data_IF_654944153039
#
_entry.id   IF_654944153039
#
_cell.length_a   1.000
_cell.length_b   1.000
_cell.length_c   1.000
_cell.angle_alpha   90.00
_cell.angle_beta   90.00
_cell.angle_gamma   90.00
#
_symmetry.space_group_name_H-M   'P 1'
#
loop_
_entity.id
_entity.type
_entity.pdbx_description
1 polymer ?
#
# COMPACT_ATOMS: atom_id res chain seq x y z
N UNK A 1 7.28 13.48 14.00
CA UNK A 1 7.15 12.41 14.11
C UNK A 1 8.30 11.28 14.78
N UNK A 2 9.29 11.53 14.61
CA UNK A 2 10.78 11.62 15.85
C UNK A 2 10.13 11.49 16.92
N UNK A 3 10.10 12.69 17.23
CA UNK A 3 9.38 13.08 18.86
C UNK A 3 8.62 12.54 19.77
N UNK A 4 7.46 11.47 18.48
CA UNK A 4 6.19 11.39 18.73
C UNK A 4 6.96 9.61 18.99
N UNK A 5 7.39 9.27 18.09
CA UNK A 5 7.81 8.05 18.15
C UNK A 5 9.14 7.73 19.68
N UNK A 6 10.03 8.58 19.57
CA UNK A 6 10.94 8.40 20.85
C UNK A 6 10.23 8.73 22.43
N UNK A 7 9.16 9.24 22.26
CA UNK A 7 8.32 8.75 23.17
C UNK A 7 7.63 7.89 23.71
N UNK A 8 7.97 7.08 22.61
CA UNK A 8 6.85 5.99 22.91
C UNK A 8 7.61 4.25 22.74
N UNK A 9 8.45 4.45 22.14
CA UNK A 9 9.57 3.12 21.74
C UNK A 9 10.54 2.36 23.07
N UNK A 10 10.26 1.47 23.33
CA UNK A 10 11.84 0.78 24.33
C UNK A 10 12.31 -0.15 23.68
N UNK A 11 13.07 -0.74 24.41
CA UNK A 11 14.06 -1.93 24.03
C UNK A 11 13.34 -3.49 23.62
N UNK A 12 11.91 -3.19 23.67
CA UNK A 12 11.12 -4.41 22.92
C UNK A 12 10.67 -3.91 21.68
N UNK A 13 10.75 -2.64 21.45
CA UNK A 13 10.30 -1.79 20.03
C UNK A 13 11.27 -2.71 19.10
N UNK A 14 10.61 -3.55 17.75
CA UNK A 14 11.66 -4.18 16.27
C UNK A 14 10.91 -3.27 15.22
N UNK A 15 9.77 -2.56 15.54
CA UNK A 15 9.62 -2.36 14.33
C UNK A 15 8.80 -0.79 14.51
N UNK A 16 8.58 0.53 13.88
CA UNK A 16 8.20 1.18 13.27
C UNK A 16 7.21 1.51 12.06
N UNK A 17 6.29 2.22 12.14
CA UNK A 17 5.57 2.44 10.87
C UNK A 17 5.22 4.08 11.18
N UNK A 18 5.67 4.41 10.11
CA UNK A 18 5.18 5.72 9.66
C UNK A 18 4.14 6.43 8.59
N UNK A 19 3.17 6.88 8.30
CA UNK A 19 2.10 6.99 7.14
C UNK A 19 2.91 7.62 5.83
N UNK A 20 2.09 7.48 4.78
CA UNK A 20 2.15 7.73 3.60
C UNK A 20 2.40 9.44 3.58
N UNK A 21 3.71 9.44 2.48
CA UNK A 21 4.54 9.95 2.34
C UNK A 21 4.53 11.43 3.23
N UNK A 22 5.44 10.58 4.55
CA UNK A 22 6.04 11.28 5.72
C UNK A 22 7.59 11.25 5.59
N UNK A 23 7.68 11.34 4.30
CA UNK A 23 9.13 11.25 3.72
C UNK A 23 8.87 12.36 2.22
N UNK A 24 8.43 13.64 2.59
CA UNK A 24 7.58 14.29 1.36
C UNK A 24 8.64 15.11 0.63
N UNK A 25 10.24 15.31 0.40
CA UNK A 25 10.72 15.43 -0.14
C UNK A 25 11.40 14.67 -1.65
N UNK A 26 10.74 14.52 -2.66
CA UNK A 26 10.70 14.07 -3.47
C UNK A 26 12.76 13.74 -3.83
N UNK A 27 13.14 12.31 -4.08
CA UNK A 27 14.31 12.37 -4.54
C UNK A 27 14.63 11.50 -5.35
N UNK A 28 15.61 11.28 -5.71
CA UNK A 28 16.21 9.86 -6.36
C UNK A 28 16.31 8.52 -5.54
N UNK A 29 15.62 7.13 -5.78
CA UNK A 29 15.76 6.32 -4.86
C UNK A 29 17.51 5.96 -4.43
N UNK A 30 18.23 6.11 -5.40
CA UNK A 30 19.61 6.17 -5.02
C UNK A 30 20.51 7.37 -4.26
N UNK A 31 19.38 8.57 -4.33
CA UNK A 31 19.95 9.39 -2.62
C UNK A 31 19.47 9.97 -1.86
N UNK A 32 17.93 9.29 -1.55
CA UNK A 32 17.28 9.19 -0.48
C UNK A 32 17.70 9.44 0.92
N UNK A 33 19.28 8.13 0.61
CA UNK A 33 20.31 8.30 2.04
C UNK A 33 21.12 9.05 2.24
N UNK A 34 21.53 10.09 1.10
CA UNK A 34 22.09 11.36 1.21
C UNK A 34 21.66 12.72 1.14
N UNK A 35 19.74 12.49 1.12
CA UNK A 35 19.46 13.48 1.34
C UNK A 35 19.73 14.48 2.51
N UNK A 36 19.57 15.85 2.16
CA UNK A 36 20.00 16.20 3.93
C UNK A 36 18.46 16.52 4.86
N UNK A 37 17.71 16.53 3.85
CA UNK A 37 16.58 16.55 4.72
C UNK A 37 15.85 15.46 5.75
N UNK A 38 16.60 14.03 4.95
CA UNK A 38 16.25 13.04 6.00
C UNK A 38 17.17 12.36 6.78
N UNK A 39 18.35 13.22 6.25
CA UNK A 39 19.33 13.17 7.86
C UNK A 39 18.70 12.94 9.01
N UNK A 40 18.10 13.78 9.41
CA UNK A 40 17.08 13.35 11.19
C UNK A 40 16.40 11.95 10.79
N UNK A 41 16.42 11.67 9.98
CA UNK A 41 15.83 10.32 10.06
C UNK A 41 16.79 9.41 10.18
N UNK A 42 17.87 9.13 9.16
CA UNK A 42 18.80 9.07 9.34
C UNK A 42 19.58 8.48 11.02
N UNK A 43 19.50 9.84 11.24
CA UNK A 43 20.27 9.90 12.52
C UNK A 43 19.53 9.44 13.67
N UNK A 44 18.00 9.23 13.76
CA UNK A 44 16.83 8.48 14.47
C UNK A 44 16.95 7.24 14.16
N UNK A 45 16.97 6.64 12.94
CA UNK A 45 17.05 5.12 13.22
C UNK A 45 18.30 4.51 13.22
N UNK A 46 19.63 5.29 13.23
CA UNK A 46 20.99 5.01 13.77
C UNK A 46 21.27 5.29 15.66
N UNK A 47 20.77 5.77 15.95
CA UNK A 47 20.45 5.92 17.25
C UNK A 47 19.34 4.44 18.00
N UNK A 48 19.00 3.81 17.41
CA UNK A 48 18.01 2.95 17.51
C UNK A 48 18.24 1.51 17.05
N UNK A 49 19.34 0.76 17.20
CA UNK A 49 19.70 -0.09 16.12
C UNK A 49 18.75 -1.41 16.22
N UNK A 50 18.20 -1.72 16.98
CA UNK A 50 17.27 -2.74 17.16
C UNK A 50 15.53 -2.56 16.27
N UNK A 51 15.57 -1.32 16.08
CA UNK A 51 14.21 -0.74 15.38
C UNK A 51 14.51 -0.95 13.20
N UNK A 52 13.51 -1.60 13.18
CA UNK A 52 13.24 -0.83 11.22
C UNK A 52 11.93 0.35 11.11
N UNK A 53 12.64 0.68 10.34
CA UNK A 53 11.46 2.09 10.12
C UNK A 53 10.72 1.50 8.61
N UNK A 54 9.82 1.36 8.57
CA UNK A 54 8.73 1.53 7.45
C UNK A 54 8.10 2.28 7.36
N UNK A 55 8.31 3.53 6.43
CA UNK A 55 7.53 4.79 6.32
C UNK A 55 7.05 4.72 4.50
N UNK A 56 6.25 5.71 4.59
CA UNK A 56 5.98 6.43 3.10
C UNK A 56 7.33 7.70 2.71
N UNK A 57 7.57 7.64 1.56
CA UNK A 57 8.16 8.50 0.45
C UNK A 57 8.10 8.69 -0.96
N UNK A 58 7.87 10.23 -1.40
CA UNK A 58 7.84 10.03 -2.97
C UNK A 58 9.29 10.00 -3.19
N UNK A 59 9.42 9.66 -4.71
CA UNK A 59 10.85 8.77 -5.30
C UNK A 59 10.55 9.07 -6.98
N UNK A 60 11.76 9.21 -7.12
CA UNK A 60 11.94 9.11 -8.81
C UNK A 60 13.29 8.05 -8.85
N UNK A 61 12.46 7.37 -9.81
CA UNK A 61 13.75 6.33 -10.89
C UNK A 61 14.31 6.40 -12.19
N UNK A 62 14.94 6.41 -12.46
CA UNK A 62 15.75 6.82 -13.63
C UNK A 62 16.02 4.99 -14.45
N UNK A 63 15.63 4.85 -15.58
CA UNK A 63 16.03 4.11 -16.49
C UNK A 63 16.51 4.36 -18.12
N UNK A 64 17.35 3.29 -18.72
CA UNK A 64 17.84 3.53 -19.89
C UNK A 64 16.59 3.32 -20.89
N UNK A 65 16.74 3.75 -22.08
CA UNK A 65 15.23 3.42 -23.21
C UNK A 65 14.83 2.16 -22.78
N UNK A 66 15.53 0.97 -23.06
CA UNK A 66 15.40 -0.23 -23.33
C UNK A 66 14.92 -0.70 -21.83
N UNK A 67 14.87 -0.21 -20.68
CA UNK A 67 14.02 -0.76 -19.88
C UNK A 67 13.16 0.39 -19.10
N UNK A 68 12.91 1.27 -20.04
CA UNK A 68 11.53 2.68 -19.52
C UNK A 68 10.73 1.54 -19.46
N UNK A 69 9.65 1.87 -18.25
CA UNK A 69 8.19 1.41 -18.38
C UNK A 69 7.43 2.27 -19.23
N UNK A 70 6.31 1.69 -19.46
CA UNK A 70 5.31 1.74 -20.18
C UNK A 70 4.62 3.86 -19.77
N UNK A 71 5.07 4.02 -18.20
CA UNK A 71 4.78 5.56 -17.46
C UNK A 71 6.10 6.17 -17.99
N UNK A 72 7.24 6.25 -17.87
CA UNK A 72 8.47 6.75 -18.05
C UNK A 72 8.21 8.14 -18.68
N UNK A 73 8.58 9.11 -18.17
CA UNK A 73 8.95 10.80 -19.05
C UNK A 73 10.58 10.52 -19.45
N UNK A 74 10.41 11.05 -20.85
CA UNK A 74 11.84 11.40 -21.32
C UNK A 74 12.37 12.44 -20.52
N UNK A 75 13.47 12.35 -19.67
CA UNK A 75 14.09 13.51 -19.61
C UNK A 75 15.09 14.52 -20.43
N UNK A 76 15.74 15.71 -20.08
CA UNK A 76 16.33 16.23 -20.69
C UNK A 76 17.83 15.96 -21.69
N UNK A 77 18.55 14.32 -20.94
CA UNK A 77 19.54 13.99 -21.60
C UNK A 77 19.46 12.62 -22.59
N UNK A 78 18.56 12.25 -22.51
CA UNK A 78 17.96 10.94 -22.60
C UNK A 78 17.96 9.98 -21.98
N UNK A 79 17.80 10.44 -20.98
CA UNK A 79 17.50 9.31 -19.43
C UNK A 79 15.75 9.67 -19.37
N UNK A 80 15.20 7.81 -19.10
CA UNK A 80 13.93 7.97 -18.95
C UNK A 80 13.93 8.14 -17.47
N UNK A 81 12.38 8.28 -16.96
CA UNK A 81 12.12 8.20 -15.12
C UNK A 81 10.66 8.08 -15.41
N UNK A 82 10.57 7.53 -14.13
CA UNK A 82 9.19 7.28 -13.23
C UNK A 82 8.87 8.32 -12.18
N UNK A 83 8.63 9.09 -11.30
CA UNK A 83 7.91 9.48 -9.99
C UNK A 83 7.24 8.21 -9.66
N UNK A 84 7.17 7.82 -8.31
CA UNK A 84 6.41 6.98 -7.30
C UNK A 84 6.24 7.61 -6.27
N UNK A 85 4.89 7.24 -6.06
CA UNK A 85 4.51 7.25 -4.27
C UNK A 85 4.99 5.47 -3.91
N UNK A 86 6.17 5.33 -2.88
CA UNK A 86 6.57 4.52 -2.22
C UNK A 86 6.78 4.45 -0.73
N UNK A 87 6.90 3.18 -0.22
CA UNK A 87 7.12 2.80 0.84
C UNK A 87 9.22 2.86 1.18
N UNK A 88 9.65 3.01 1.90
CA UNK A 88 10.90 2.66 2.48
C UNK A 88 11.44 2.25 3.38
N UNK A 89 11.97 0.95 3.53
CA UNK A 89 12.20 0.01 4.95
C UNK A 89 13.81 0.88 5.26
N UNK A 90 14.00 1.18 6.26
CA UNK A 90 15.42 1.99 6.55
C UNK A 90 15.47 0.94 8.35
N UNK A 91 16.92 0.58 7.89
CA UNK A 91 17.72 0.00 8.86
C UNK A 91 19.43 0.50 8.84
N UNK A 92 19.98 0.58 10.18
CA UNK A 92 21.32 1.01 10.33
C UNK A 92 22.48 -0.19 9.33
N UNK A 93 22.85 0.75 8.95
CA UNK A 93 23.89 0.17 7.92
C UNK A 93 23.51 -1.47 6.72
N UNK A 94 22.10 -1.19 6.37
CA UNK A 94 21.94 -2.18 5.57
C UNK A 94 21.07 -1.17 4.28
N UNK A 95 20.79 -1.38 2.97
CA UNK A 95 20.32 -1.40 2.20
C UNK A 95 18.66 -1.25 2.16
N UNK A 96 18.94 0.31 1.58
CA UNK A 96 17.55 0.46 1.67
C UNK A 96 16.39 -0.87 0.77
N UNK A 97 15.29 -1.05 1.38
CA UNK A 97 14.33 -1.59 0.91
C UNK A 97 13.34 -0.31 -0.15
N UNK A 98 12.90 -0.42 -1.15
CA UNK A 98 12.23 0.40 -1.66
C UNK A 98 10.50 -0.76 -2.45
N UNK A 99 9.30 -0.34 -2.17
CA UNK A 99 8.08 -0.89 -2.66
C UNK A 99 7.78 0.38 -3.44
N UNK A 100 7.70 0.65 -4.84
CA UNK A 100 6.57 1.51 -5.57
C UNK A 100 4.81 1.04 -5.29
N UNK A 101 4.20 1.98 -5.26
CA UNK A 101 2.46 1.84 -5.23
C UNK A 101 2.12 0.98 -6.53
N UNK A 102 1.18 -0.21 -6.34
CA UNK A 102 1.10 -1.23 -7.60
C UNK A 102 -0.45 -0.56 -7.72
N UNK A 103 -1.73 -0.43 -7.32
CA UNK A 103 -2.40 -0.13 -7.48
C UNK A 103 -2.98 1.52 -7.26
N UNK A 104 -2.89 2.52 -7.97
CA UNK A 104 -2.80 4.01 -7.98
C UNK A 104 -4.54 4.48 -8.27
N UNK A 105 -4.39 5.35 -7.42
CA UNK A 105 -6.11 6.03 -7.15
C UNK A 105 -6.37 6.32 -8.64
N UNK A 106 -6.95 6.09 -9.48
CA UNK A 106 -7.94 6.12 -10.80
C UNK A 106 -8.32 7.63 -10.89
N UNK A 107 -7.53 8.22 -11.67
CA UNK A 107 -7.88 10.14 -11.96
C UNK A 107 -7.28 10.76 -10.94
N UNK A 108 -6.80 10.87 -9.95
CA UNK A 108 -5.61 11.11 -9.03
C UNK A 108 -4.01 10.84 -9.20
N UNK A 109 -3.83 9.15 -9.20
CA UNK A 109 -2.32 8.95 -9.80
C UNK A 109 -2.26 8.46 -10.63
N UNK A 110 -3.25 7.73 -11.86
CA UNK A 110 -3.62 7.12 -12.86
C UNK A 110 -4.31 7.57 -13.76
N UNK A 111 -4.46 8.98 -14.40
CA UNK A 111 -5.38 8.81 -15.37
C UNK A 111 -5.49 7.87 -16.81
N UNK A 112 -6.29 7.55 -16.73
CA UNK A 112 -6.41 6.50 -18.23
C UNK A 112 -6.83 7.46 -19.59
N UNK A 113 -5.88 7.05 -20.60
CA UNK A 113 -5.81 8.12 -21.83
C UNK A 113 -7.08 8.61 -21.91
N UNK A 114 -8.23 7.69 -21.94
CA UNK A 114 -9.81 8.47 -22.20
C UNK A 114 -10.36 9.63 -21.22
N UNK A 115 -9.72 9.52 -20.13
CA UNK A 115 -9.80 10.31 -19.12
C UNK A 115 -9.26 11.95 -18.87
N UNK A 116 -8.63 11.96 -20.06
CA UNK A 116 -7.57 13.09 -20.11
C UNK A 116 -7.99 15.06 -19.85
N UNK A 117 -9.68 14.30 -20.55
CA UNK A 117 -10.37 15.81 -20.52
C UNK A 117 -10.50 16.25 -19.02
N UNK A 118 -10.41 15.46 -18.19
CA UNK A 118 -10.72 15.95 -16.77
C UNK A 118 -9.85 15.91 -15.90
N UNK A 119 -8.52 16.15 -16.48
CA UNK A 119 -7.39 16.61 -15.77
C UNK A 119 -7.33 17.54 -14.98
N UNK A 120 -8.13 18.68 -14.85
CA UNK A 120 -7.93 19.76 -14.36
C UNK A 120 -8.53 19.55 -12.77
N UNK A 121 -9.68 19.18 -12.94
CA UNK A 121 -10.34 18.58 -12.06
C UNK A 121 -9.78 17.51 -10.87
N UNK A 122 -9.33 16.64 -11.31
CA UNK A 122 -8.31 15.69 -10.40
C UNK A 122 -6.87 16.40 -9.95
N UNK A 123 -6.37 17.20 -10.72
CA UNK A 123 -5.15 18.58 -10.12
C UNK A 123 -5.63 18.72 -9.08
N UNK A 124 -7.10 19.52 -8.77
CA UNK A 124 -7.37 19.66 -7.57
C UNK A 124 -7.86 18.82 -6.51
N UNK A 125 -7.77 17.81 -6.35
CA UNK A 125 -7.73 16.45 -5.46
C UNK A 125 -6.10 15.94 -5.14
N UNK A 126 -5.17 16.67 -5.44
CA UNK A 126 -4.08 16.61 -5.25
C UNK A 126 -3.18 15.77 -6.42
N UNK A 127 -3.75 15.39 -7.23
CA UNK A 127 -3.26 14.63 -8.73
C UNK A 127 -1.72 15.09 -9.05
N UNK A 128 -0.89 14.30 -9.65
CA UNK A 128 0.21 15.04 -10.15
C UNK A 128 -0.38 14.68 -11.78
N UNK A 129 0.78 15.93 -11.87
CA UNK A 129 0.29 16.28 -13.30
C UNK A 129 1.04 15.87 -14.38
N UNK A 130 1.71 14.69 -14.32
CA UNK A 130 2.49 13.56 -14.99
C UNK A 130 1.76 11.97 -14.76
N UNK A 131 1.13 11.65 -13.65
CA UNK A 131 0.44 10.40 -13.47
C UNK A 131 2.12 9.62 -12.38
N UNK A 132 1.87 8.38 -11.70
CA UNK A 132 2.88 8.13 -10.99
C UNK A 132 3.05 6.50 -11.78
N UNK A 133 4.45 6.23 -11.90
CA UNK A 133 4.76 4.88 -11.97
C UNK A 133 4.41 3.71 -11.25
N UNK A 134 4.25 2.41 -11.36
CA UNK A 134 3.65 1.92 -10.66
C UNK A 134 4.24 0.41 -10.66
N UNK A 135 4.68 -0.56 -9.22
CA UNK A 135 4.84 -1.67 -9.13
C UNK A 135 4.06 -3.31 -10.50
N UNK A 136 4.55 -3.69 -10.83
CA UNK A 136 3.78 -4.77 -11.15
C UNK A 136 3.07 -5.74 -10.35
N UNK A 137 4.21 -6.19 -9.31
CA UNK A 137 3.71 -7.07 -8.28
C UNK A 137 4.39 -6.57 -6.60
N UNK A 138 3.20 -7.29 -5.67
CA UNK A 138 4.18 -7.24 -4.45
C UNK A 138 4.83 -7.30 -4.16
N UNK A 139 5.41 -6.28 -3.10
CA UNK A 139 7.11 -7.02 -2.60
C UNK A 139 6.80 -6.81 -0.73
N UNK A 140 7.85 -7.61 -0.32
CA UNK A 140 7.71 -7.79 1.08
C UNK A 140 8.98 -7.28 1.78
N UNK A 141 8.80 -6.55 2.60
CA UNK A 141 10.19 -6.00 3.43
C UNK A 141 10.53 -6.76 4.66
N UNK A 142 11.68 -7.19 4.62
CA UNK A 142 12.33 -8.21 5.71
C UNK A 142 13.70 -8.18 5.83
N UNK A 143 14.19 -8.34 7.63
CA UNK A 143 15.29 -7.57 7.76
C UNK A 143 16.15 -8.75 8.93
N UNK A 144 16.98 -9.27 8.76
CA UNK A 144 17.79 -9.93 9.68
C UNK A 144 17.53 -9.70 11.07
N UNK A 145 16.77 -10.42 12.17
CA UNK A 145 16.49 -10.39 13.34
C UNK A 145 15.23 -9.29 13.98
N UNK A 146 14.72 -8.88 12.88
CA UNK A 146 13.42 -8.77 12.90
C UNK A 146 12.41 -9.69 12.54
N UNK A 147 11.80 -9.88 13.63
CA UNK A 147 10.42 -11.07 13.74
C UNK A 147 9.39 -10.67 12.34
N UNK A 148 9.34 -9.56 12.29
CA UNK A 148 7.95 -9.17 10.88
C UNK A 148 8.67 -9.00 10.17
N UNK A 149 7.79 -9.60 8.87
CA UNK A 149 8.02 -9.58 7.30
C UNK A 149 6.89 -8.85 6.69
N UNK A 150 7.11 -7.07 6.46
CA UNK A 150 6.07 -6.46 6.65
C UNK A 150 5.44 -6.05 5.33
N UNK A 151 3.88 -6.37 4.84
CA UNK A 151 3.99 -5.60 3.51
C UNK A 151 3.48 -4.50 3.72
N UNK A 152 4.02 -3.53 2.69
CA UNK A 152 3.87 -2.19 2.64
C UNK A 152 3.15 -1.59 2.00
N UNK A 153 1.63 -2.10 2.38
CA UNK A 153 0.19 -1.62 1.26
C UNK A 153 0.30 -0.08 1.80
N UNK A 154 -0.29 0.41 0.83
CA UNK A 154 -0.05 1.84 0.09
C UNK A 154 -1.37 2.51 0.29
N UNK A 155 -2.24 3.21 0.99
CA UNK A 155 -2.91 3.42 1.31
C UNK A 155 -4.50 2.69 0.28
N UNK A 156 -4.80 3.32 -0.74
CA UNK A 156 -5.74 2.74 -1.31
C UNK A 156 -5.53 1.08 -1.90
N UNK A 157 -4.58 0.46 -2.09
CA UNK A 157 -3.87 -0.66 -2.11
C UNK A 157 -4.47 -1.83 -1.32
N UNK A 158 -5.17 -1.15 0.24
CA UNK A 158 -6.22 -2.12 1.11
C UNK A 158 -7.35 -2.72 0.78
N UNK A 159 -7.88 -1.99 -0.23
CA UNK A 159 -9.38 -2.35 -0.16
C UNK A 159 -9.18 -3.23 -1.51
N UNK A 160 -7.95 -3.69 -2.26
CA UNK A 160 -7.74 -4.88 -3.20
C UNK A 160 -7.72 -6.29 -2.45
N UNK A 161 -8.86 -7.08 -2.16
CA UNK A 161 -8.34 -7.89 -1.43
C UNK A 161 -7.13 -9.39 -1.97
N UNK A 162 -7.48 -9.51 -3.11
CA UNK A 162 -7.19 -10.01 -3.97
C UNK A 162 -5.43 -9.74 -4.08
N UNK A 163 -4.95 -8.65 -4.30
CA UNK A 163 -3.73 -8.31 -4.36
C UNK A 163 -2.85 -8.48 -3.08
N UNK A 164 -3.95 -7.63 -2.15
CA UNK A 164 -3.41 -8.06 -0.14
C UNK A 164 -2.80 -9.00 0.06
N UNK A 165 -4.04 -10.61 -0.63
CA UNK A 165 -3.78 -11.71 -0.43
C UNK A 165 -2.14 -12.01 -1.00
N UNK A 166 -1.49 -11.52 -2.07
CA UNK A 166 -0.67 -11.97 -2.71
C UNK A 166 0.61 -11.24 -1.47
N UNK A 167 0.78 -10.39 -0.76
CA UNK A 167 1.47 -10.38 -0.06
C UNK A 167 1.65 -11.81 1.50
N UNK A 168 0.50 -11.94 1.40
CA UNK A 168 0.52 -13.40 2.92
C UNK A 168 1.10 -14.50 1.69
N UNK A 169 0.86 -14.75 0.52
CA UNK A 169 1.41 -15.80 -0.48
C UNK A 169 2.79 -15.91 -0.62
N UNK A 170 3.33 -14.39 -0.63
CA UNK A 170 4.74 -14.11 -0.38
C UNK A 170 5.51 -14.10 0.83
N UNK A 171 4.80 -14.57 1.96
CA UNK A 171 5.36 -14.44 3.28
C UNK A 171 5.01 -13.32 4.20
N UNK A 172 4.47 -12.65 3.60
CA UNK A 172 4.15 -11.44 5.26
C UNK A 172 3.10 -11.98 6.04
N UNK A 173 3.72 -11.65 6.93
CA UNK A 173 2.67 -11.95 8.45
C UNK A 173 2.72 -11.24 9.16
N UNK A 174 2.84 -9.95 9.02
CA UNK A 174 2.47 -8.67 8.98
C UNK A 174 2.17 -7.27 7.97
N UNK A 175 -0.04 -7.18 8.23
CA UNK A 175 -0.03 -6.39 7.14
C UNK A 175 0.15 -4.41 7.62
N UNK A 176 1.07 -3.89 7.06
CA UNK A 176 1.51 -2.61 7.21
C UNK A 176 0.69 -1.69 6.30
N UNK A 177 -0.09 -1.07 6.46
CA UNK A 177 -1.33 -0.20 5.21
C UNK A 177 -0.24 1.33 6.37
N UNK A 178 0.03 2.02 5.33
CA UNK A 178 0.53 3.30 5.45
C UNK A 178 -0.34 4.03 4.24
N UNK A 179 -1.20 5.43 5.26
CA UNK A 179 -2.27 6.05 4.11
C UNK A 179 -2.27 7.46 4.46
N UNK A 180 -2.68 8.55 3.59
CA UNK A 180 -3.15 9.39 3.92
C UNK A 180 -4.76 9.91 3.91
N UNK A 181 -5.59 9.49 4.72
CA UNK A 181 -7.25 10.11 4.65
C UNK A 181 -7.47 11.54 4.48
N UNK A 182 -6.26 12.43 4.45
CA UNK A 182 -6.77 13.78 4.81
C UNK A 182 -7.71 14.52 3.41
N UNK A 183 -7.48 14.07 2.30
CA UNK A 183 -8.21 14.09 1.21
C UNK A 183 -9.88 14.67 1.00
N UNK A 184 -9.97 13.25 1.71
CA UNK A 184 -11.68 13.08 2.19
C UNK A 184 -12.25 14.09 3.03
N UNK A 185 -11.23 15.05 3.66
CA UNK A 185 -11.80 15.71 5.15
C UNK A 185 -12.66 14.71 5.38
N UNK A 186 -13.23 15.31 6.64
CA UNK A 186 -13.95 14.37 8.25
C UNK A 186 -15.44 13.99 7.57
N UNK A 187 -15.03 13.30 6.60
CA UNK A 187 -16.63 12.38 5.92
C UNK A 187 -16.22 10.96 5.97
N UNK A 188 -17.66 10.02 5.80
CA UNK A 188 -17.55 8.37 6.11
C UNK A 188 -16.22 7.60 5.44
N UNK A 189 -15.79 8.46 4.46
CA UNK A 189 -14.83 7.79 3.21
C UNK A 189 -13.50 7.11 4.46
N UNK A 190 -13.45 7.70 5.09
CA UNK A 190 -11.55 6.70 6.01
C UNK A 190 -12.29 6.25 7.00
N UNK A 191 -13.93 6.07 7.17
CA UNK A 191 -14.26 5.15 8.30
C UNK A 191 -14.47 4.02 7.31
N UNK A 192 -14.93 3.67 6.25
CA UNK A 192 -14.54 2.89 5.06
C UNK A 192 -13.47 2.30 4.61
N UNK A 193 -12.76 3.24 4.48
CA UNK A 193 -11.22 2.51 4.66
C UNK A 193 -10.16 2.05 5.33
N UNK A 194 -11.13 2.02 6.98
CA UNK A 194 -10.48 1.15 8.22
C UNK A 194 -11.13 0.01 8.09
N UNK A 195 -12.68 -0.11 7.27
CA UNK A 195 -13.40 -1.62 7.50
C UNK A 195 -12.86 -2.13 6.35
N UNK A 196 -12.34 -1.44 5.24
CA UNK A 196 -11.49 -2.62 4.60
C UNK A 196 -10.45 -3.28 4.86
N UNK A 197 -9.06 -2.10 5.78
CA UNK A 197 -8.32 -2.86 6.66
C UNK A 197 -8.19 -3.95 7.55
N UNK A 198 -9.83 -3.96 8.17
CA UNK A 198 -10.88 -5.08 8.89
C UNK A 198 -10.57 -6.23 8.03
N UNK A 199 -11.51 -5.94 6.96
CA UNK A 199 -11.24 -7.21 5.78
C UNK A 199 -10.28 -7.65 5.13
N UNK A 200 -9.57 -6.93 5.54
CA UNK A 200 -7.89 -7.59 4.65
C UNK A 200 -7.41 -8.44 5.88
N UNK A 201 -7.43 -8.29 7.23
CA UNK A 201 -6.87 -8.84 8.19
C UNK A 201 -7.54 -10.48 8.72
N UNK A 202 -9.33 -9.87 8.23
CA UNK A 202 -9.68 -11.76 8.06
C UNK A 202 -9.76 -12.50 6.93
N UNK A 203 -9.48 -11.97 6.04
CA UNK A 203 -9.19 -12.75 4.72
C UNK A 203 -7.86 -13.34 4.74
N UNK A 204 -7.07 -12.77 5.03
CA UNK A 204 -5.48 -13.51 5.42
C UNK A 204 -5.10 -13.61 6.74
N UNK A 205 -5.57 -13.84 7.76
CA UNK A 205 -5.09 -13.95 9.28
C UNK A 205 -4.13 -13.13 9.58
N UNK A 206 -3.52 -12.15 8.92
CA UNK A 206 -2.71 -11.16 9.36
C UNK A 206 -2.96 -9.78 10.12
N UNK A 207 -2.46 -9.38 11.59
CA UNK A 207 -2.57 -8.53 12.09
C UNK A 207 -2.31 -7.35 10.90
N UNK A 208 -2.82 -6.22 11.11
CA UNK A 208 -2.84 -4.75 10.34
C UNK A 208 -2.59 -4.14 11.52
N UNK A 209 -1.30 -3.50 11.25
CA UNK A 209 -0.45 -1.73 11.62
C UNK A 209 -1.24 -0.79 10.89
N UNK A 210 -2.06 0.05 11.00
CA UNK A 210 -2.57 0.83 9.68
C UNK A 210 -2.21 2.41 10.51
N UNK A 211 -1.03 2.65 9.95
CA UNK A 211 -0.89 3.85 10.24
C UNK A 211 -1.19 5.55 9.40
N UNK A 212 -1.77 6.11 9.54
CA UNK A 212 -2.51 7.36 8.93
C UNK A 212 -1.89 8.50 9.45
N UNK A 213 -1.44 9.64 8.09
CA UNK A 213 -1.40 10.97 8.50
C UNK A 213 -2.34 11.74 9.23
N UNK A 214 -3.69 11.97 8.03
CA UNK A 214 -5.28 12.39 8.44
C UNK A 214 -5.79 12.00 8.77
N UNK A 215 -6.43 10.40 9.10
CA UNK A 215 -6.69 9.66 9.20
C UNK A 215 -7.48 8.85 10.59
N UNK A 216 -7.51 7.19 10.76
CA UNK A 216 -7.93 6.76 11.76
C UNK A 216 -6.26 5.59 11.72
N UNK A 217 -5.32 5.90 12.45
CA UNK A 217 -4.46 4.99 12.87
C UNK A 217 -4.76 3.40 13.59
N UNK A 218 -4.75 2.59 13.15
CA UNK A 218 -5.32 1.60 14.15
C UNK A 218 -4.35 0.18 14.19
N UNK A 219 -4.56 -0.83 15.29
CA UNK A 219 -4.29 -1.55 15.47
C UNK A 219 -5.25 -2.97 14.99
N UNK A 220 -5.29 -3.78 14.52
CA UNK A 220 -5.85 -4.38 13.84
C UNK A 220 -5.95 -6.25 14.16
N UNK A 221 -6.47 -7.19 14.61
CA UNK A 221 -6.02 -8.31 15.17
C UNK A 221 -6.48 -8.90 13.75
N UNK A 222 -5.92 -10.87 13.86
CA UNK A 222 -6.30 -11.41 12.75
C UNK A 222 -7.91 -11.58 12.48
N UNK A 223 -8.75 -11.10 13.50
CA UNK A 223 -10.25 -11.50 13.14
C UNK A 223 -10.74 -10.38 12.64
N UNK A 224 -9.44 -9.18 12.72
CA UNK A 224 -11.11 -7.76 11.91
C UNK A 224 -11.33 -7.16 13.18
N UNK A 225 -10.72 -7.76 14.54
CA UNK A 225 -11.24 -6.74 15.66
C UNK A 225 -10.66 -5.70 16.16
N UNK A 226 -10.59 -4.35 15.99
CA UNK A 226 -9.66 -3.21 16.34
C UNK A 226 -9.60 -3.16 17.56
N UNK A 227 -8.43 -3.68 18.00
CA UNK A 227 -7.90 -3.37 19.22
C UNK A 227 -7.23 -2.32 20.02
N UNK A 228 -6.36 -1.48 19.08
CA UNK A 228 -6.05 0.21 19.48
C UNK A 228 -6.79 1.48 18.25
N UNK A 229 -6.77 2.57 18.61
CA UNK A 229 -7.32 3.50 17.47
C UNK A 229 -6.49 4.79 17.88
N UNK A 230 -6.13 5.39 17.41
CA UNK A 230 -5.49 7.08 16.94
C UNK A 230 -6.62 7.77 16.03
N UNK A 231 -7.97 8.77 16.58
CA UNK A 231 -8.96 9.48 15.98
C UNK A 231 -8.50 10.03 14.63
N UNK A 232 -9.12 10.43 13.90
CA UNK A 232 -9.15 10.96 12.83
C UNK A 232 -8.72 12.70 13.21
N UNK A 233 -7.57 13.33 12.90
CA UNK A 233 -6.83 14.58 12.87
C UNK A 233 -6.22 14.57 13.65
N UNK A 234 -5.71 13.67 15.25
CA UNK A 234 -5.30 13.93 16.06
C UNK A 234 -3.45 13.29 15.84
N UNK A 235 -3.08 13.93 16.32
CA UNK A 235 -1.40 13.56 16.19
C UNK A 235 -1.02 12.86 17.76
N UNK A 236 -0.55 11.08 17.14
CA UNK A 236 -0.07 10.72 18.60
C UNK A 236 0.91 9.50 17.69
N UNK A 237 0.66 8.48 18.61
CA UNK A 237 1.41 7.11 18.01
C UNK A 237 0.71 6.10 18.83
N UNK A 238 0.43 4.77 18.01
CA UNK A 238 0.07 3.68 19.06
C UNK A 238 1.19 2.22 19.16
N UNK A 239 1.42 1.47 20.23
CA UNK A 239 2.34 0.52 20.82
C UNK A 239 1.39 -0.43 20.99
N UNK A 240 1.92 -1.64 20.07
CA UNK A 240 1.06 -2.80 20.92
C UNK A 240 1.79 -3.98 20.35
N UNK A 241 1.69 -5.07 21.04
CA UNK A 241 2.77 -6.09 20.61
C UNK A 241 1.64 -7.19 19.87
N UNK A 242 2.14 -7.06 18.62
CA UNK A 242 1.67 -7.86 17.20
C UNK A 242 2.10 -9.55 16.99
N UNK A 243 0.87 -10.04 17.38
CA UNK A 243 1.70 -11.65 16.74
C UNK A 243 1.46 -12.06 15.56
N UNK A 244 2.51 -13.44 15.78
CA UNK A 244 2.70 -13.54 14.01
C UNK A 244 1.98 -14.88 13.75
N UNK A 245 1.14 -14.80 12.75
CA UNK A 245 1.02 -15.80 12.06
C UNK A 245 1.26 -15.92 10.37
N UNK A 246 1.72 -17.48 9.88
CA UNK A 246 2.25 -17.77 9.01
C UNK A 246 1.19 -18.73 7.95
N UNK A 247 0.58 -18.92 8.79
CA UNK A 247 -0.23 -20.32 8.28
C UNK A 247 -1.18 -19.52 7.24
N UNK A 248 -1.58 -19.84 5.44
CA UNK A 248 -2.60 -19.70 4.65
C UNK A 248 -3.61 -19.69 4.88
N UNK A 249 -4.56 -19.01 4.58
CA UNK A 249 -5.89 -19.29 4.66
C UNK A 249 -6.58 -19.47 3.40
N UNK A 250 -7.81 -20.20 3.47
CA UNK A 250 -8.28 -20.56 1.72
C UNK A 250 -8.24 -19.55 1.08
N UNK A 251 -8.61 -18.35 1.17
CA UNK A 251 -8.70 -17.31 0.76
C UNK A 251 -7.54 -17.31 -0.03
N UNK A 252 -6.38 -17.02 0.63
CA UNK A 252 -4.79 -16.81 -0.02
C UNK A 252 -4.32 -18.36 -0.90
N UNK A 253 -4.71 -18.73 -0.54
CA UNK A 253 -4.70 -19.88 -1.55
C UNK A 253 -5.19 -19.94 -2.93
N UNK A 254 -6.39 -19.64 -2.69
CA UNK A 254 -7.30 -19.83 -4.04
C UNK A 254 -8.04 -18.50 -4.75
N UNK A 255 -8.03 -17.82 -3.92
CA UNK A 255 -8.25 -16.06 -4.67
C UNK A 255 -9.91 -15.94 -4.26
N UNK A 256 -10.63 -15.47 -4.86
CA UNK A 256 -12.33 -15.58 -5.23
C UNK A 256 -12.88 -16.50 -5.79
N UNK A 257 -12.76 -17.78 -4.80
CA UNK A 257 -13.43 -18.87 -5.78
C UNK A 257 -14.79 -18.83 -6.06
N UNK A 258 -15.61 -18.58 -4.84
CA UNK A 258 -16.92 -18.43 -5.14
C UNK A 258 -17.41 -17.58 -6.62
N UNK A 259 -16.73 -16.65 -6.28
CA UNK A 259 -16.79 -15.28 -8.01
C UNK A 259 -17.06 -16.02 -9.01
N UNK A 260 -15.55 -16.91 -8.79
CA UNK A 260 -15.50 -17.89 -10.13
C UNK A 260 -16.32 -19.21 -10.47
N UNK A 261 -16.62 -19.62 -9.39
CA UNK A 261 -17.97 -20.69 -9.28
C UNK A 261 -19.23 -19.70 -10.03
N UNK A 262 -19.62 -19.01 -9.09
CA UNK A 262 -20.75 -18.13 -9.82
C UNK A 262 -20.56 -17.44 -10.91
N UNK A 263 -19.69 -16.95 -11.27
CA UNK A 263 -19.78 -16.21 -12.81
C UNK A 263 -19.72 -17.59 -13.63
N UNK A 264 -19.06 -18.44 -13.62
CA UNK A 264 -18.80 -19.65 -14.37
C UNK A 264 -20.75 -20.07 -14.55
N UNK A 265 -21.17 -20.74 -13.53
CA UNK A 265 -22.59 -21.09 -13.44
C UNK A 265 -23.09 -19.47 -13.89
N UNK A 266 -23.48 -18.11 -13.66
CA UNK A 266 -24.17 -17.42 -14.64
C UNK A 266 -23.70 -17.65 -15.86
N UNK A 267 -22.73 -18.09 -16.19
CA UNK A 267 -22.09 -17.98 -17.81
C UNK A 267 -23.01 -18.77 -18.60
N UNK A 268 -23.19 -20.31 -17.89
CA UNK A 268 -23.75 -21.61 -18.58
C UNK A 268 -25.34 -21.32 -18.28
N UNK A 269 -25.97 -20.56 -17.38
CA UNK A 269 -27.43 -20.48 -17.30
C UNK A 269 -28.21 -19.49 -18.52
N UNK A 270 -26.69 -18.34 -19.04
CA UNK A 270 -26.73 -17.13 -20.35
C UNK A 270 -26.67 -18.01 -21.40
N UNK A 271 -25.86 -18.65 -21.86
CA UNK A 271 -25.99 -20.02 -22.68
C UNK A 271 -27.17 -20.78 -22.61
N UNK A 272 -27.04 -21.47 -22.11
CA UNK A 272 -28.63 -21.70 -21.94
C UNK A 272 -29.91 -21.15 -22.89
N UNK A 273 -29.93 -19.93 -21.84
CA UNK A 273 -30.89 -19.07 -22.17
C UNK A 273 -31.27 -18.83 -23.67
N UNK A 274 -30.02 -18.57 -24.36
CA UNK A 274 -29.77 -18.61 -25.55
C UNK A 274 -30.07 -18.91 -26.62
N UNK A 275 -29.48 -20.11 -26.11
CA UNK A 275 -29.73 -21.50 -27.04
C UNK A 275 -31.50 -22.05 -26.86
N UNK A 276 -32.23 -21.60 -25.79
CA UNK A 276 -33.52 -22.02 -25.61
C UNK A 276 -34.32 -20.83 -26.89
N UNK A 277 -34.11 -19.68 -26.68
CA UNK A 277 -34.14 -18.39 -27.38
C UNK A 277 -33.96 -18.53 -29.22
N UNK A 278 -32.76 -19.70 -29.47
CA UNK A 278 -32.75 -19.24 -30.85
C UNK A 278 -33.52 -20.79 -31.63
N UNK A 279 -33.61 -21.89 -30.56
CA UNK A 279 -34.55 -23.09 -30.39
C UNK A 279 -35.93 -22.50 -31.05
N UNK A 280 -36.69 -21.49 -30.31
CA UNK A 280 -37.86 -21.44 -30.39
C UNK A 280 -38.02 -20.36 -31.70
N UNK A 281 -37.02 -19.19 -31.87
CA UNK A 281 -37.05 -19.22 -32.97
C UNK A 281 -36.70 -19.47 -34.21
N UNK A 282 -36.66 -20.41 -34.65
CA UNK A 282 -36.25 -22.02 -35.50
C UNK A 282 -37.78 -22.63 -35.37
N UNK A 283 -38.49 -22.49 -34.98
CA UNK A 283 -39.54 -23.11 -34.52
C UNK A 283 -40.97 -22.37 -34.99
N UNK A 284 -40.92 -20.78 -35.11
CA UNK A 284 -41.56 -20.08 -35.59
C UNK A 284 -41.47 -19.40 -36.69
#
# INVERSE_FOLDING_TARGET
MIQLTEKQIDSNTVLVLWPETALSVADWQNHVRENLYYQPVFDFVNRHPNIALLTGVETFKAYTENNATATARKGENGTYYDAFNAAVYIRPNEILQFYNKSKLVPGVESLPTFLNFLGPVFEQFGGTTGGYGRSNEAAVFASKNIPYIAAPIICYESIYGEYVSTYAAKGANLLAIITNDGWWGNTPGHKQHLDYARLRAIETRRWVARSANTGISAVIDDKGNIIQTLAWDKAGSLKYPIQINEELTFYTKHGDWLYKIAALLAGLILIYRIFLLLKDKKRA
#
